data_IF_193865093818
#
_entry.id   IF_193865093818
#
_cell.length_a   1.000
_cell.length_b   1.000
_cell.length_c   1.000
_cell.angle_alpha   90.00
_cell.angle_beta   90.00
_cell.angle_gamma   90.00
#
_symmetry.space_group_name_H-M   'P 1'
#
loop_
_entity.id
_entity.type
_entity.pdbx_description
1 polymer ?
#
# COMPACT_ATOMS: atom_id res chain seq x y z
N UNK A 1 -1.33 -13.81 -12.43
CA UNK A 1 -1.30 -12.02 -11.50
C UNK A 1 -2.73 -12.18 -10.98
N UNK A 2 -3.04 -11.99 -9.99
CA UNK A 2 -4.31 -11.53 -9.43
C UNK A 2 -4.37 -9.98 -8.87
N UNK A 3 -5.74 -9.23 -8.95
CA UNK A 3 -5.69 -8.02 -8.19
C UNK A 3 -6.21 -7.97 -6.86
N UNK A 4 -5.68 -7.79 -6.35
CA UNK A 4 -5.61 -7.55 -4.43
C UNK A 4 -5.93 -5.79 -4.39
N UNK A 5 -7.48 -5.83 -3.71
CA UNK A 5 -8.40 -4.59 -3.30
C UNK A 5 -7.62 -4.56 -1.77
N UNK A 6 -6.93 -3.35 -1.24
CA UNK A 6 -6.49 -3.93 0.02
C UNK A 6 -7.96 -2.70 0.48
N UNK A 7 -8.69 -3.25 1.43
CA UNK A 7 -9.55 -1.87 2.17
C UNK A 7 -8.69 -1.22 2.81
N UNK A 8 -7.62 -1.33 3.53
CA UNK A 8 -6.89 -0.99 4.73
C UNK A 8 -6.38 0.44 4.27
N UNK A 9 -6.57 0.88 3.35
CA UNK A 9 -5.26 2.40 3.22
C UNK A 9 -5.73 3.61 4.31
N UNK A 10 -7.08 3.25 4.48
CA UNK A 10 -7.42 4.52 5.93
C UNK A 10 -7.02 3.97 6.96
N UNK A 11 -6.72 2.70 7.19
CA UNK A 11 -6.44 2.24 8.69
C UNK A 11 -5.09 2.18 8.63
N UNK A 12 -4.46 2.28 7.78
CA UNK A 12 -2.29 1.95 7.75
C UNK A 12 -2.03 3.20 8.24
N UNK A 13 -2.97 4.59 7.95
CA UNK A 13 -2.60 5.78 8.16
C UNK A 13 -2.46 6.37 9.95
N UNK A 14 -3.28 5.63 11.08
CA UNK A 14 -3.16 5.91 11.87
C UNK A 14 -4.55 5.44 12.87
N UNK A 15 -3.89 4.94 13.80
CA UNK A 15 -4.61 4.34 15.05
C UNK A 15 -5.79 5.09 15.54
N UNK A 16 -6.09 6.23 15.46
CA UNK A 16 -7.18 6.65 16.35
C UNK A 16 -8.06 6.97 14.99
N UNK A 17 -7.86 6.82 13.63
CA UNK A 17 -8.89 6.63 12.29
C UNK A 17 -9.43 5.60 12.59
N UNK A 18 -10.32 5.26 13.28
CA UNK A 18 -11.17 4.11 13.14
C UNK A 18 -12.61 4.31 13.21
N UNK A 19 -12.93 4.27 11.90
CA UNK A 19 -14.51 4.62 12.11
C UNK A 19 -15.27 3.17 11.91
N UNK A 20 -14.36 2.17 12.19
CA UNK A 20 -14.74 0.74 12.41
C UNK A 20 -14.87 0.09 13.76
N UNK A 21 -15.33 -0.77 14.23
CA UNK A 21 -14.77 -1.56 15.70
C UNK A 21 -14.14 -2.78 14.89
N UNK A 22 -12.69 -3.19 15.81
CA UNK A 22 -12.43 -4.52 15.21
C UNK A 22 -13.53 -5.83 14.81
N UNK A 23 -14.25 -5.89 15.44
CA UNK A 23 -15.51 -6.74 15.30
C UNK A 23 -15.99 -6.78 14.00
N UNK A 24 -16.44 -5.27 13.92
CA UNK A 24 -16.77 -4.96 12.20
C UNK A 24 -15.53 -5.50 11.34
N UNK A 25 -14.61 -5.37 11.61
CA UNK A 25 -13.68 -5.59 10.36
C UNK A 25 -13.34 -7.13 10.63
N UNK A 26 -13.46 -7.62 11.41
CA UNK A 26 -13.63 -9.24 11.02
C UNK A 26 -15.05 -9.61 10.41
N UNK A 27 -15.61 -9.14 10.43
CA UNK A 27 -16.92 -9.46 9.75
C UNK A 27 -17.38 -9.14 8.54
N UNK A 28 -15.98 -7.95 8.40
CA UNK A 28 -15.96 -8.23 6.37
C UNK A 28 -15.42 -9.10 5.84
N UNK A 29 -14.32 -8.92 6.79
CA UNK A 29 -13.32 -9.96 6.56
C UNK A 29 -14.03 -11.60 6.20
N UNK A 30 -14.16 -12.13 7.09
CA UNK A 30 -15.07 -13.19 6.73
C UNK A 30 -16.24 -13.25 5.33
N UNK A 31 -16.92 -11.81 5.26
CA UNK A 31 -18.12 -11.94 4.30
C UNK A 31 -17.38 -12.00 3.15
N UNK A 32 -15.88 -11.15 3.12
CA UNK A 32 -14.79 -11.31 1.88
C UNK A 32 -14.34 -12.56 1.42
N UNK A 33 -13.91 -13.74 2.84
CA UNK A 33 -13.60 -15.04 2.61
C UNK A 33 -14.57 -15.63 1.94
N UNK A 34 -16.05 -15.74 2.78
CA UNK A 34 -17.07 -16.28 1.92
C UNK A 34 -17.34 -15.82 0.36
N UNK A 35 -17.14 -14.95 -0.10
CA UNK A 35 -16.85 -14.60 -1.18
C UNK A 35 -16.17 -15.23 -2.54
N UNK A 36 -14.54 -15.77 -1.52
CA UNK A 36 -13.63 -16.58 -2.17
C UNK A 36 -12.52 -15.05 -2.61
N UNK A 37 -12.50 -14.23 -1.71
CA UNK A 37 -11.28 -13.32 -1.69
C UNK A 37 -10.49 -14.01 -0.61
N UNK A 38 -8.91 -13.90 -0.69
CA UNK A 38 -8.21 -13.66 -0.06
C UNK A 38 -8.13 -12.48 0.84
N UNK A 39 -8.19 -12.38 2.60
CA UNK A 39 -8.24 -11.62 3.34
C UNK A 39 -6.78 -11.56 3.98
N UNK A 40 -5.82 -10.88 3.58
CA UNK A 40 -4.85 -10.11 4.60
C UNK A 40 -5.55 -8.90 5.65
N UNK A 41 -4.74 -8.83 6.85
CA UNK A 41 -5.22 -8.28 7.61
C UNK A 41 -3.11 -7.27 8.35
N UNK A 42 -3.39 -6.06 7.74
CA UNK A 42 -2.67 -4.84 7.67
C UNK A 42 -2.33 -4.55 9.46
N UNK A 43 -1.24 -4.40 9.71
CA UNK A 43 -0.74 -4.22 11.09
C UNK A 43 -0.11 -1.81 10.90
N UNK A 44 -0.55 -1.54 11.63
CA UNK A 44 0.41 0.10 11.52
C UNK A 44 1.89 0.39 10.98
N UNK A 45 2.06 0.82 9.92
CA UNK A 45 3.74 0.98 10.01
C UNK A 45 4.09 2.24 11.17
N UNK A 46 3.77 2.83 11.94
CA UNK A 46 4.10 2.96 12.95
C UNK A 46 3.41 3.18 13.98
N UNK A 47 3.78 2.69 15.43
CA UNK A 47 3.49 1.98 16.58
C UNK A 47 3.75 3.09 17.87
N UNK A 48 3.13 4.12 18.40
CA UNK A 48 3.64 5.31 19.49
C UNK A 48 2.97 5.42 20.42
N UNK A 49 1.73 4.12 21.10
CA UNK A 49 1.32 4.25 22.15
C UNK A 49 1.98 2.55 22.34
N UNK A 50 1.66 2.04 23.99
CA UNK A 50 1.19 0.80 24.11
C UNK A 50 0.20 0.65 23.96
N UNK A 51 -0.82 0.97 23.51
CA UNK A 51 -2.46 0.94 23.09
C UNK A 51 -2.12 -0.02 21.92
N UNK A 52 -1.11 0.60 20.95
CA UNK A 52 -0.62 0.01 19.44
C UNK A 52 -0.16 -1.40 19.48
N UNK A 53 0.84 -1.32 20.06
CA UNK A 53 1.35 -2.55 20.50
C UNK A 53 0.62 -4.03 21.28
N UNK A 54 -0.59 -3.30 21.71
CA UNK A 54 -1.72 -4.63 22.46
C UNK A 54 -2.62 -4.36 21.29
N UNK A 55 -2.82 -4.10 20.58
CA UNK A 55 -3.22 -4.11 19.15
C UNK A 55 -2.98 -5.23 18.28
N UNK A 56 -1.36 -4.84 18.05
CA UNK A 56 -0.61 -5.64 17.04
C UNK A 56 -0.71 -7.00 17.58
N UNK A 57 -0.53 -7.12 18.86
CA UNK A 57 -0.60 -8.20 19.60
C UNK A 57 -1.60 -9.46 19.24
N UNK A 58 -3.00 -8.45 19.54
CA UNK A 58 -4.37 -9.16 19.09
C UNK A 58 -4.49 -9.36 17.28
N UNK A 59 -3.62 -8.63 16.65
CA UNK A 59 -3.77 -9.28 15.35
C UNK A 59 -2.98 -10.16 14.69
N UNK A 60 -1.39 -9.93 15.12
CA UNK A 60 -0.68 -11.08 14.89
C UNK A 60 -1.31 -12.49 15.99
N UNK A 61 -1.93 -12.62 16.80
CA UNK A 61 -2.22 -13.78 17.55
C UNK A 61 -3.63 -14.53 16.54
N UNK A 62 -3.95 -13.61 15.70
CA UNK A 62 -5.62 -14.36 15.16
C UNK A 62 -5.04 -15.45 14.36
N UNK A 63 -6.12 -16.77 14.10
CA UNK A 63 -5.35 -17.77 13.56
C UNK A 63 -6.18 -18.14 12.12
N UNK A 64 -7.13 -16.92 11.52
CA UNK A 64 -7.65 -17.31 10.37
C UNK A 64 -7.03 -16.09 9.21
N UNK A 65 -6.75 -15.18 9.29
CA UNK A 65 -6.28 -14.22 8.40
C UNK A 65 -4.67 -14.33 8.33
N UNK A 66 -3.94 -14.18 7.38
CA UNK A 66 -2.65 -13.39 6.84
C UNK A 66 -2.42 -12.53 7.47
N UNK A 67 -1.04 -11.57 8.05
CA UNK A 67 -0.77 -10.28 8.34
C UNK A 67 0.11 -10.17 7.44
N UNK A 68 -0.26 -8.44 7.30
CA UNK A 68 0.75 -7.88 6.74
C UNK A 68 1.55 -7.09 7.94
N UNK A 69 2.83 -7.49 7.89
CA UNK A 69 3.80 -6.60 8.79
C UNK A 69 4.29 -5.12 8.22
N UNK A 70 4.05 -4.10 8.67
CA UNK A 70 4.19 -2.79 8.14
C UNK A 70 5.58 -2.37 9.05
N UNK A 71 5.59 -3.25 10.15
CA UNK A 71 7.18 -2.59 11.21
C UNK A 71 7.40 -3.89 11.59
N UNK A 72 8.86 -3.85 12.43
CA UNK A 72 9.21 -4.86 12.79
C UNK A 72 8.85 -5.55 13.75
N UNK A 73 8.60 -5.12 14.99
CA UNK A 73 8.22 -5.92 15.80
C UNK A 73 6.74 -6.25 15.73
N UNK A 74 5.60 -6.20 14.04
CA UNK A 74 4.61 -7.27 13.90
C UNK A 74 5.71 -8.21 13.07
N UNK A 75 6.89 -8.39 12.75
CA UNK A 75 7.84 -9.52 12.05
C UNK A 75 8.41 -10.19 13.06
N UNK A 76 8.45 -9.83 14.50
CA UNK A 76 9.05 -9.87 15.65
C UNK A 76 8.18 -11.44 15.84
N UNK A 77 6.65 -10.60 16.03
CA UNK A 77 5.56 -11.32 17.00
C UNK A 77 4.82 -13.26 15.82
N UNK A 78 5.35 -12.59 14.52
CA UNK A 78 4.96 -13.99 13.22
C UNK A 78 5.78 -14.77 12.92
N UNK A 79 7.34 -14.00 13.03
CA UNK A 79 8.78 -15.17 12.69
C UNK A 79 9.01 -16.18 13.20
N UNK A 80 8.87 -17.48 12.08
CA UNK A 80 8.67 -18.85 12.59
C UNK A 80 7.55 -19.47 13.42
N UNK A 81 6.63 -18.73 13.46
CA UNK A 81 4.99 -19.02 14.64
C UNK A 81 4.01 -18.85 12.85
N UNK A 82 3.96 -17.86 12.24
CA UNK A 82 2.97 -18.21 11.00
C UNK A 82 3.44 -17.52 9.79
N UNK A 83 2.84 -17.70 8.58
CA UNK A 83 3.31 -17.05 6.99
C UNK A 83 2.93 -15.48 7.52
N UNK A 84 3.45 -14.61 6.97
CA UNK A 84 2.90 -13.12 6.67
C UNK A 84 3.18 -12.94 5.25
N UNK A 85 3.23 -11.48 5.30
CA UNK A 85 3.02 -10.96 4.18
C UNK A 85 4.26 -9.63 4.91
N UNK A 86 5.24 -9.47 4.24
CA UNK A 86 6.12 -8.19 4.51
C UNK A 86 5.79 -6.82 3.49
N UNK A 87 5.28 -6.46 4.26
CA UNK A 87 4.40 -5.07 3.69
C UNK A 87 5.88 -3.85 3.31
N UNK A 88 5.14 -2.83 2.32
CA UNK A 88 6.01 -1.60 2.03
C UNK A 88 6.69 -1.27 2.92
N UNK A 89 6.22 -0.99 4.23
CA UNK A 89 7.27 -0.09 5.07
C UNK A 89 8.23 -0.61 5.60
N UNK A 90 8.42 -1.96 5.43
CA UNK A 90 9.56 -2.83 6.44
C UNK A 90 10.93 -2.59 5.74
N UNK A 91 10.79 -1.39 4.03
CA UNK A 91 11.69 -0.97 3.42
C UNK A 91 12.98 -2.23 3.32
N UNK A 92 12.46 -2.91 2.31
CA UNK A 92 13.20 -4.19 1.74
C UNK A 92 13.83 -3.56 0.79
N UNK A 93 15.04 -3.33 0.65
CA UNK A 93 15.73 -2.67 -0.78
C UNK A 93 16.72 -3.53 -0.97
N UNK A 94 17.15 -4.68 -0.69
CA UNK A 94 18.35 -5.64 -1.48
C UNK A 94 17.70 -7.17 -0.97
N UNK A 95 18.62 -8.13 -2.01
CA UNK A 95 18.25 -9.87 -1.68
C UNK A 95 18.59 -10.11 -0.25
N UNK A 96 19.42 -9.74 0.29
CA UNK A 96 19.72 -10.23 1.81
C UNK A 96 18.80 -9.82 2.79
N UNK A 97 18.16 -8.53 2.77
CA UNK A 97 17.30 -8.36 3.43
C UNK A 97 15.45 -9.32 3.20
N UNK A 98 15.47 -9.57 1.40
CA UNK A 98 14.64 -10.63 1.03
C UNK A 98 14.84 -11.77 1.48
N UNK A 99 15.78 -12.19 1.19
CA UNK A 99 15.80 -13.37 1.63
C UNK A 99 16.10 -13.83 3.43
N UNK A 100 16.16 -12.83 4.21
CA UNK A 100 16.17 -12.67 5.31
C UNK A 100 14.56 -12.72 6.01
N UNK A 101 13.68 -11.93 5.11
CA UNK A 101 12.15 -11.86 5.50
C UNK A 101 12.04 -13.12 4.84
N UNK A 102 12.19 -14.31 4.13
CA UNK A 102 11.99 -15.17 3.93
C UNK A 102 11.79 -16.29 4.67
N UNK A 103 13.26 -16.20 5.54
CA UNK A 103 14.13 -17.14 6.38
C UNK A 103 12.86 -16.98 7.80
N UNK A 104 12.37 -15.93 7.94
CA UNK A 104 11.77 -15.66 8.97
C UNK A 104 10.13 -15.69 9.25
N UNK A 105 10.01 -16.17 7.72
CA UNK A 105 8.67 -17.09 7.04
C UNK A 105 7.82 -16.19 6.47
N UNK A 106 8.16 -14.83 5.65
CA UNK A 106 7.17 -14.17 4.80
C UNK A 106 7.14 -14.85 3.39
N UNK A 107 6.28 -15.33 3.26
CA UNK A 107 5.61 -15.48 1.67
C UNK A 107 4.83 -14.91 0.79
N UNK A 108 4.79 -13.16 1.27
CA UNK A 108 4.57 -12.01 -0.04
C UNK A 108 5.58 -11.19 0.85
N UNK A 109 6.11 -10.33 -0.43
CA UNK A 109 6.38 -9.54 -0.25
C UNK A 109 6.02 -8.15 -0.96
N UNK A 110 6.21 -6.92 -0.38
CA UNK A 110 5.89 -5.55 -1.35
C UNK A 110 6.68 -4.31 -1.19
N UNK A 111 7.09 -4.07 -2.53
CA UNK A 111 8.64 -3.91 -2.42
C UNK A 111 7.65 -2.27 -2.07
N UNK A 112 9.02 -1.31 -1.29
CA UNK A 112 8.58 0.36 -1.13
C UNK A 112 8.40 1.08 -2.51
N UNK A 113 8.05 1.51 -2.39
CA UNK A 113 6.94 2.29 -3.79
C UNK A 113 7.94 2.83 -4.71
N UNK A 114 8.71 3.47 -3.72
CA UNK A 114 10.04 4.41 -4.77
C UNK A 114 10.75 3.43 -5.25
N UNK A 115 10.97 2.25 -5.26
CA UNK A 115 11.57 1.39 -6.08
C UNK A 115 11.71 1.56 -7.86
N UNK A 116 12.18 1.41 -8.64
CA UNK A 116 12.33 1.35 -9.85
C UNK A 116 12.22 -0.56 -10.61
N UNK A 117 11.37 0.00 -11.15
CA UNK A 117 11.38 -1.52 -12.04
C UNK A 117 12.38 -2.33 -12.21
N UNK A 118 13.84 -1.27 -13.02
CA UNK A 118 14.90 -2.10 -12.67
C UNK A 118 15.37 -2.53 -11.28
N UNK A 119 15.41 -2.16 -10.41
CA UNK A 119 15.32 -2.64 -9.18
C UNK A 119 14.71 -3.72 -9.11
N UNK A 120 13.60 -3.57 -9.16
CA UNK A 120 12.24 -4.60 -8.29
C UNK A 120 12.94 -6.24 -9.36
N UNK A 121 12.80 -5.85 -10.72
CA UNK A 121 13.09 -7.33 -11.75
C UNK A 121 15.06 -8.09 -11.34
N UNK A 122 15.14 -6.77 -10.49
CA UNK A 122 17.10 -7.51 -9.62
C UNK A 122 16.47 -8.68 -9.01
N UNK A 123 15.75 -7.75 -8.01
CA UNK A 123 15.21 -8.71 -6.43
C UNK A 123 14.55 -9.51 -6.99
N UNK A 124 13.61 -9.62 -7.94
CA UNK A 124 13.03 -10.91 -8.60
C UNK A 124 14.00 -11.85 -8.64
N UNK A 125 14.63 -11.58 -9.45
CA UNK A 125 15.70 -12.50 -9.99
C UNK A 125 16.21 -13.67 -8.55
N UNK A 126 16.52 -12.65 -7.36
CA UNK A 126 17.17 -13.96 -6.11
C UNK A 126 16.32 -13.95 -5.12
N UNK A 127 14.71 -13.60 -5.45
CA UNK A 127 13.85 -13.91 -4.49
C UNK A 127 13.36 -15.03 -4.24
N UNK A 128 13.07 -15.86 -3.12
CA UNK A 128 12.96 -17.24 -2.69
C UNK A 128 11.90 -17.92 -3.97
N UNK A 129 11.67 -18.66 -4.28
CA UNK A 129 11.29 -19.70 -5.46
C UNK A 129 9.38 -19.33 -4.78
N UNK A 130 9.49 -19.63 -3.25
CA UNK A 130 7.60 -19.49 -2.91
C UNK A 130 7.24 -18.46 -2.43
N UNK A 131 8.03 -17.01 -2.71
CA UNK A 131 7.34 -15.99 -2.13
C UNK A 131 6.96 -15.28 -3.33
N UNK A 132 5.78 -14.57 -3.19
CA UNK A 132 5.20 -13.58 -4.02
C UNK A 132 5.70 -12.31 -4.13
N UNK A 133 5.51 -11.86 -5.47
CA UNK A 133 5.61 -10.37 -5.41
C UNK A 133 4.41 -10.09 -5.82
N UNK A 134 3.53 -8.63 -4.74
CA UNK A 134 2.71 -7.79 -4.82
C UNK A 134 3.25 -6.03 -4.96
N UNK A 135 3.07 -5.57 -5.83
CA UNK A 135 3.13 -4.10 -6.33
C UNK A 135 2.41 -2.96 -6.27
N UNK A 136 2.09 -1.77 -5.38
CA UNK A 136 1.72 -0.93 -5.80
C UNK A 136 1.24 -0.13 -7.10
N UNK A 137 -0.08 -0.80 -8.11
CA UNK A 137 -0.33 -0.20 -9.11
C UNK A 137 -1.18 1.38 -9.63
N UNK A 138 -1.77 1.50 -8.34
CA UNK A 138 -2.70 2.31 -8.57
C UNK A 138 -2.85 3.50 -6.88
N UNK A 139 -3.28 4.57 -7.05
CA UNK A 139 -3.47 5.58 -5.93
C UNK A 139 -2.20 6.20 -5.35
N UNK A 140 -2.84 6.91 -4.59
CA UNK A 140 -1.53 7.94 -3.57
C UNK A 140 -0.81 7.35 -2.97
N UNK A 141 0.13 7.62 -3.61
CA UNK A 141 1.77 6.66 -3.18
C UNK A 141 1.67 7.43 -1.44
N UNK A 142 2.13 6.57 -0.26
CA UNK A 142 2.65 6.12 0.93
C UNK A 142 3.93 6.87 1.14
N UNK A 143 4.38 8.31 1.08
CA UNK A 143 5.82 8.13 1.13
C UNK A 143 6.28 8.45 2.49
N UNK A 144 5.75 9.10 3.14
CA UNK A 144 6.21 9.05 4.53
C UNK A 144 5.22 9.01 6.02
N UNK A 145 6.04 8.75 6.83
CA UNK A 145 4.98 8.85 8.15
C UNK A 145 5.97 9.29 9.25
N UNK A 146 5.05 10.15 10.24
CA UNK A 146 5.25 10.83 11.13
C UNK A 146 4.59 10.53 12.72
N UNK A 147 5.48 10.80 13.70
CA UNK A 147 4.59 10.35 15.33
C UNK A 147 3.98 11.52 15.19
N UNK A 148 4.38 13.06 14.88
CA UNK A 148 3.42 14.46 14.58
C UNK A 148 2.51 14.22 13.48
N UNK A 149 1.31 14.25 13.98
CA UNK A 149 -0.25 14.08 12.74
C UNK A 149 -0.03 15.60 12.17
N UNK A 150 0.86 15.30 10.85
CA UNK A 150 0.40 16.49 9.99
C UNK A 150 -0.82 17.60 10.14
N UNK A 151 -2.19 16.65 9.71
CA UNK A 151 -3.45 17.09 9.74
C UNK A 151 -3.89 17.92 11.36
N UNK A 152 -3.06 17.53 11.85
CA UNK A 152 -3.60 17.89 13.49
C UNK A 152 -2.53 18.96 13.67
N UNK A 153 -1.36 18.83 13.27
CA UNK A 153 -0.28 20.43 13.35
C UNK A 153 -1.07 21.79 12.51
N UNK A 154 -1.69 21.36 11.24
CA UNK A 154 -1.84 21.83 10.35
C UNK A 154 -2.92 22.60 10.87
N UNK A 155 -4.36 22.40 11.71
CA UNK A 155 -5.31 23.02 12.26
C UNK A 155 -4.98 23.13 13.39
N UNK A 156 -3.57 23.57 13.95
CA UNK A 156 -2.83 23.95 15.23
C UNK A 156 -3.71 23.19 16.18
N UNK A 157 -3.94 22.00 16.33
CA UNK A 157 -4.28 21.10 18.01
C UNK A 157 -2.75 20.17 18.02
N UNK A 158 -2.87 19.55 19.31
CA UNK A 158 -1.73 18.78 19.45
C UNK A 158 -2.82 17.50 19.10
N UNK A 159 -1.93 16.36 18.32
CA UNK A 159 -2.13 15.15 18.08
C UNK A 159 -3.21 14.49 18.99
N UNK A 160 -3.10 14.38 20.23
CA UNK A 160 -4.14 13.49 21.26
C UNK A 160 -5.89 14.57 20.94
N UNK A 161 -5.42 15.81 20.88
CA UNK A 161 -6.54 16.55 20.78
C UNK A 161 -7.45 16.65 19.09
N UNK A 162 -6.56 15.92 18.70
CA UNK A 162 -6.86 15.61 17.43
C UNK A 162 -8.13 15.77 16.67
N UNK A 163 -9.59 14.98 17.23
CA UNK A 163 -10.66 15.00 17.42
C UNK A 163 -11.06 14.71 15.81
N UNK A 164 -10.29 13.27 14.99
CA UNK A 164 -9.95 12.78 14.20
C UNK A 164 -10.39 13.85 12.71
N UNK A 165 -9.82 15.28 13.02
CA UNK A 165 -10.26 16.11 11.70
C UNK A 165 -9.56 15.82 10.24
N UNK A 166 -8.99 14.52 9.91
CA UNK A 166 -8.57 14.02 8.98
C UNK A 166 -9.81 13.45 8.23
N UNK A 167 -10.99 13.21 8.51
CA UNK A 167 -12.02 12.76 8.58
C UNK A 167 -13.15 14.10 7.30
N UNK A 168 -12.49 15.05 7.60
CA UNK A 168 -13.02 16.28 6.75
C UNK A 168 -12.27 16.70 5.53
N UNK A 169 -11.39 15.63 5.16
CA UNK A 169 -10.57 15.82 4.04
C UNK A 169 -10.42 14.50 3.89
N UNK A 170 -11.32 13.81 3.50
CA UNK A 170 -11.48 12.37 3.09
C UNK A 170 -10.18 11.51 1.64
N UNK A 171 -10.03 12.20 0.80
CA UNK A 171 -9.05 12.24 -0.17
C UNK A 171 -7.49 13.09 0.42
N UNK A 172 -7.71 13.16 1.73
CA UNK A 172 -6.18 14.14 1.96
C UNK A 172 -6.46 15.51 1.66
N UNK A 173 -5.64 16.16 2.38
CA UNK A 173 -5.66 17.80 2.88
C UNK A 173 -3.96 18.10 1.21
N UNK A 174 -4.30 18.92 -0.13
CA UNK A 174 -3.40 18.94 -0.76
C UNK A 174 -2.26 20.07 -0.24
N UNK A 175 -0.97 19.54 -0.53
CA UNK A 175 0.03 20.81 -0.44
C UNK A 175 0.59 21.10 -1.87
N UNK A 176 0.72 22.03 -1.65
CA UNK A 176 1.36 23.36 -2.89
C UNK A 176 2.88 23.91 -2.81
N UNK A 177 3.79 23.64 -3.73
CA UNK A 177 4.63 24.63 -4.15
C UNK A 177 4.47 26.05 -4.20
N UNK A 178 5.64 27.12 -4.10
CA UNK A 178 5.53 28.14 -4.10
C UNK A 178 4.74 28.84 -5.66
N UNK A 179 5.27 28.20 -6.52
CA UNK A 179 4.75 27.85 -8.00
C UNK A 179 3.19 27.48 -8.07
N UNK A 180 2.87 26.91 -7.18
CA UNK A 180 1.15 26.65 -7.08
C UNK A 180 0.99 25.14 -7.79
N UNK A 181 1.81 24.02 -7.69
CA UNK A 181 1.91 22.94 -7.98
C UNK A 181 1.65 22.18 -7.20
N UNK A 182 0.97 21.20 -7.16
CA UNK A 182 0.47 20.05 -6.48
C UNK A 182 1.71 18.87 -6.18
N UNK A 183 2.12 19.00 -5.11
CA UNK A 183 3.46 18.41 -4.88
C UNK A 183 3.08 17.01 -3.97
N UNK A 184 2.41 17.25 -3.04
CA UNK A 184 2.18 15.78 -1.82
C UNK A 184 0.86 16.13 -1.42
N UNK A 185 0.04 15.33 -0.46
CA UNK A 185 -1.35 14.96 -0.07
C UNK A 185 -1.34 14.38 1.21
N UNK A 186 -1.51 15.58 2.22
CA UNK A 186 -1.43 15.70 3.58
C UNK A 186 -2.91 14.46 4.04
N UNK A 187 -2.34 13.08 4.71
CA UNK A 187 -3.09 12.42 5.20
C UNK A 187 -2.97 11.74 6.59
N UNK A 188 -3.79 12.41 7.54
CA UNK A 188 -3.59 11.98 9.07
C UNK A 188 -1.69 12.16 9.25
N UNK A 189 -0.93 11.17 9.71
CA UNK A 189 0.69 11.10 10.29
C UNK A 189 1.29 10.67 8.89
N UNK A 190 0.70 10.29 7.75
CA UNK A 190 1.08 10.01 6.12
C UNK A 190 1.35 11.18 5.53
N UNK A 191 2.02 11.50 4.59
CA UNK A 191 2.42 12.04 3.59
C UNK A 191 2.59 11.20 2.14
N UNK A 192 1.95 11.42 1.58
CA UNK A 192 1.19 11.02 0.14
C UNK A 192 1.29 11.82 -0.82
N UNK A 193 2.20 11.49 -2.56
CA UNK A 193 1.86 11.63 -3.45
C UNK A 193 1.22 12.79 -3.71
N UNK A 194 1.23 13.81 -4.49
CA UNK A 194 0.72 14.59 -5.01
C UNK A 194 -0.79 14.66 -5.88
N UNK A 195 -0.46 13.67 -6.53
CA UNK A 195 -1.35 12.65 -7.58
C UNK A 195 -1.11 11.54 -7.36
N UNK A 196 -2.54 10.43 -7.87
CA UNK A 196 -2.39 9.51 -7.82
C UNK A 196 -1.17 8.72 -8.34
N UNK A 197 -0.94 7.31 -8.38
CA UNK A 197 -0.34 6.88 -8.98
C UNK A 197 -0.62 5.97 -9.99
N UNK A 198 -0.05 5.96 -11.17
CA UNK A 198 -1.16 5.26 -12.31
C UNK A 198 -0.56 3.45 -13.20
N UNK A 199 0.18 2.70 -12.47
CA UNK A 199 0.57 1.77 -13.46
C UNK A 199 -0.06 0.97 -14.17
N UNK A 200 -1.04 1.30 -15.16
CA UNK A 200 -1.70 0.43 -15.41
C UNK A 200 -1.40 -0.41 -17.00
N UNK A 201 -0.88 0.86 -17.27
CA UNK A 201 0.14 0.47 -18.79
C UNK A 201 1.07 -0.65 -18.60
N UNK A 202 2.03 -0.41 -17.32
CA UNK A 202 3.03 -1.53 -16.54
C UNK A 202 2.53 -2.66 -16.82
N UNK A 203 1.23 -3.39 -16.32
CA UNK A 203 0.75 -4.54 -15.83
C UNK A 203 1.13 -5.54 -16.97
N UNK A 204 1.33 -5.44 -18.38
CA UNK A 204 2.08 -6.13 -19.76
C UNK A 204 3.79 -6.36 -18.65
N UNK A 205 4.40 -5.13 -18.43
CA UNK A 205 6.17 -5.42 -18.15
C UNK A 205 5.68 -6.02 -16.83
N UNK A 206 4.79 -5.74 -15.81
CA UNK A 206 4.87 -6.94 -14.71
C UNK A 206 5.10 -8.07 -14.58
N UNK A 207 3.96 -8.38 -15.96
CA UNK A 207 3.75 -9.63 -15.98
C UNK A 207 4.38 -11.05 -16.56
N UNK A 208 5.84 -10.13 -17.34
CA UNK A 208 6.36 -10.48 -18.19
C UNK A 208 7.72 -10.70 -16.81
N UNK A 209 7.76 -9.79 -15.93
CA UNK A 209 8.59 -9.57 -14.59
C UNK A 209 8.44 -10.99 -13.55
N UNK A 210 7.27 -11.56 -13.37
CA UNK A 210 6.96 -12.53 -12.85
C UNK A 210 6.28 -11.73 -11.51
N UNK A 211 5.56 -10.84 -11.59
CA UNK A 211 4.92 -10.38 -10.11
C UNK A 211 3.46 -11.03 -10.37
N UNK A 212 3.45 -10.89 -9.09
CA UNK A 212 2.49 -12.20 -8.83
C UNK A 212 0.70 -11.12 -8.23
N UNK A 213 1.01 -10.07 -8.14
CA UNK A 213 -0.07 -9.37 -7.66
C UNK A 213 -0.06 -8.17 -7.84
N UNK A 214 -1.26 -7.31 -8.26
CA UNK A 214 -1.53 -5.37 -8.84
C UNK A 214 -1.94 -5.04 -7.15
N UNK A 215 -1.56 -4.40 -6.29
CA UNK A 215 -1.97 -3.13 -5.76
C UNK A 215 -2.95 -2.27 -5.89
N UNK A 216 -4.50 -2.04 -5.50
CA UNK A 216 -5.28 -1.12 -5.72
C UNK A 216 -5.34 -0.40 -4.54
N UNK A 217 -4.96 0.91 -4.22
CA UNK A 217 -5.45 1.90 -3.14
C UNK A 217 -6.85 2.32 -3.57
N UNK A 218 -7.90 1.69 -2.74
CA UNK A 218 -9.48 2.42 -3.09
C UNK A 218 -9.47 3.58 -2.94
N UNK A 219 -10.47 4.26 -4.05
CA UNK A 219 -10.59 5.64 -3.88
C UNK A 219 -11.64 6.02 -3.65
N UNK A 220 -12.60 7.31 -3.11
CA UNK A 220 -13.30 7.41 -3.03
C UNK A 220 -14.29 7.45 -3.88
N UNK A 221 -14.22 7.39 -5.33
CA UNK A 221 -15.39 7.15 -6.39
C UNK A 221 -14.77 5.88 -7.29
N UNK A 222 -15.43 5.35 -8.03
CA UNK A 222 -14.87 4.45 -9.48
C UNK A 222 -14.09 3.27 -9.07
N UNK A 223 -14.07 3.16 -7.84
CA UNK A 223 -12.90 2.05 -7.05
C UNK A 223 -13.17 1.03 -7.92
N UNK A 224 -14.60 0.18 -7.87
CA UNK A 224 -14.56 -0.64 -8.67
C UNK A 224 -14.32 -0.71 -10.22
N UNK A 225 -14.52 0.36 -10.67
CA UNK A 225 -14.43 0.38 -12.09
C UNK A 225 -12.49 0.70 -12.78
N UNK A 226 -11.93 0.98 -11.81
CA UNK A 226 -10.60 0.97 -11.56
C UNK A 226 -9.96 -0.49 -11.80
N UNK A 227 -10.63 -1.46 -10.17
CA UNK A 227 -11.00 -2.97 -10.54
C UNK A 227 -11.18 -3.64 -11.75
N UNK A 228 -11.88 -3.19 -12.18
CA UNK A 228 -12.36 -3.98 -13.43
C UNK A 228 -11.33 -3.44 -14.84
N UNK A 229 -10.94 -2.50 -14.75
CA UNK A 229 -9.71 -2.04 -15.98
C UNK A 229 -8.93 -2.38 -15.46
N UNK A 230 -8.17 -2.84 -14.18
CA UNK A 230 -7.11 -3.52 -14.36
C UNK A 230 -6.92 -5.09 -14.21
N UNK A 231 -7.86 -5.98 -13.74
CA UNK A 231 -8.34 -6.88 -14.29
C UNK A 231 -8.00 -7.03 -15.77
N UNK A 232 -8.89 -6.69 -15.96
CA UNK A 232 -8.76 -6.45 -17.41
C UNK A 232 -7.30 -6.26 -18.09
N UNK A 233 -6.47 -5.62 -17.91
CA UNK A 233 -5.57 -5.25 -18.33
C UNK A 233 -4.48 -6.77 -18.28
N UNK A 234 -4.47 -7.05 -16.68
CA UNK A 234 -3.86 -8.47 -16.39
C UNK A 234 -4.38 -9.96 -16.98
N UNK A 235 -6.01 -9.69 -17.73
CA UNK A 235 -5.91 -10.88 -18.73
C UNK A 235 -5.79 -10.39 -19.99
N UNK A 236 -5.02 -9.07 -20.32
CA UNK A 236 -4.49 -9.10 -21.53
C UNK A 236 -5.71 -9.14 -22.55
N UNK A 237 -6.53 -8.18 -22.48
CA UNK A 237 -7.48 -7.24 -23.01
C UNK A 237 -7.23 -5.86 -22.69
N UNK A 238 -7.17 -5.73 -24.29
CA UNK A 238 -6.84 -4.58 -24.86
C UNK A 238 -7.72 -3.17 -24.05
N UNK A 239 -7.11 -2.43 -23.02
CA UNK A 239 -7.20 -1.29 -22.50
C UNK A 239 -7.34 -0.26 -23.58
N UNK A 240 -8.16 0.57 -23.00
CA UNK A 240 -8.10 1.97 -24.09
C UNK A 240 -7.10 3.04 -23.27
N UNK A 241 -6.67 4.13 -24.16
CA UNK A 241 -5.51 4.91 -23.49
C UNK A 241 -6.45 6.33 -23.00
N UNK A 242 -7.95 6.15 -23.05
CA UNK A 242 -8.74 6.80 -22.35
C UNK A 242 -9.29 6.46 -21.28
N UNK A 243 -9.04 4.91 -20.39
CA UNK A 243 -10.01 4.34 -19.35
C UNK A 243 -9.67 5.13 -18.11
N UNK A 244 -8.28 5.67 -17.67
CA UNK A 244 -8.13 6.39 -16.34
C UNK A 244 -7.78 7.75 -16.49
N UNK A 245 -8.13 8.49 -17.30
CA UNK A 245 -7.69 10.06 -17.52
C UNK A 245 -7.69 10.94 -16.39
N UNK A 246 -6.77 10.60 -15.59
CA UNK A 246 -6.72 11.96 -14.32
C UNK A 246 -5.11 12.33 -14.13
N UNK A 247 -4.80 13.38 -14.09
CA UNK A 247 -3.31 13.34 -13.53
C UNK A 247 -2.94 11.92 -12.70
N UNK A 248 -1.76 11.72 -13.56
CA UNK A 248 -1.04 10.26 -12.68
C UNK A 248 0.46 10.44 -12.68
N UNK A 249 0.62 10.00 -11.96
CA UNK A 249 2.38 9.73 -11.86
C UNK A 249 2.67 8.36 -12.06
N UNK A 250 3.89 7.79 -12.38
CA UNK A 250 4.52 6.88 -12.58
C UNK A 250 6.34 6.65 -12.96
N UNK A 251 6.39 7.70 -12.28
CA UNK A 251 7.97 8.13 -12.08
C UNK A 251 9.02 7.61 -11.33
N UNK A 252 8.73 6.85 -10.67
CA UNK A 252 9.71 5.74 -9.70
C UNK A 252 9.64 4.55 -10.60
N UNK A 253 9.01 3.95 -10.57
CA UNK A 253 8.44 2.93 -11.57
C UNK A 253 9.74 2.55 -12.86
N UNK A 254 10.26 3.95 -13.55
CA UNK A 254 10.69 4.25 -14.34
C UNK A 254 12.29 4.97 -14.19
N UNK A 255 12.40 5.19 -12.92
CA UNK A 255 13.57 5.44 -12.35
C UNK A 255 13.66 6.90 -11.98
N UNK A 256 12.43 7.90 -12.32
CA UNK A 256 12.19 9.40 -12.59
C UNK A 256 11.70 9.76 -11.24
N UNK A 257 11.95 10.86 -11.00
CA UNK A 257 10.79 11.65 -9.92
C UNK A 257 9.64 11.36 -9.90
N UNK A 258 9.09 11.15 -8.70
CA UNK A 258 7.86 10.00 -8.69
C UNK A 258 6.58 11.22 -8.75
N UNK A 259 6.64 12.62 -9.24
CA UNK A 259 5.78 13.61 -9.59
C UNK A 259 5.68 13.45 -10.90
N UNK A 260 6.35 12.69 -11.94
CA UNK A 260 6.72 12.38 -13.50
C UNK A 260 5.82 11.63 -13.54
N UNK A 261 5.39 11.92 -14.64
CA UNK A 261 4.17 11.04 -15.76
C UNK A 261 4.99 10.49 -17.11
N UNK A 262 5.88 9.29 -17.45
CA UNK A 262 6.24 9.00 -18.33
C UNK A 262 5.19 8.16 -19.24
N UNK A 263 4.72 8.62 -20.65
CA UNK A 263 3.66 8.10 -21.70
C UNK A 263 4.74 6.48 -22.07
N UNK A 264 3.94 4.99 -22.08
CA UNK A 264 4.71 4.26 -22.68
C UNK A 264 5.08 4.39 -23.84
N UNK A 265 6.26 4.16 -24.05
CA UNK A 265 6.57 4.54 -25.08
C UNK A 265 6.34 3.43 -26.49
N UNK A 266 5.42 3.29 -27.09
CA UNK A 266 5.72 2.29 -28.45
C UNK A 266 6.52 1.92 -29.24
N UNK A 267 7.44 1.01 -28.70
CA UNK A 267 8.51 0.33 -29.48
C UNK A 267 8.20 -1.33 -29.46
#
# INVERSE_FOLDING_TARGET
MGAGVHPSDELLSCAKRRALRRADWLDIAARLTDAGKEVVLSTLALLEANSDLLQLEKICANANYIVEANDMSAVHLLAGRVPFVAGPHINCYNSETLSLLAELGATRWVPPVELPATTIGTLQNTRPEAMETEVFAYGYLPLSFSARCFTARADNVGKDECEQRCIRDPEGRPLFTQEHERLFTMNGIQLQSGIPCNLLYETGAMLKMGIDIVRISPQLKDTDSIVKTFHAAVDGTSISEGMLRSPACNGYWHGLPGMTFMHAHND
#
